data_IF_836496369687
#
_entry.id   IF_836496369687
#
_cell.length_a   1.000
_cell.length_b   1.000
_cell.length_c   1.000
_cell.angle_alpha   90.00
_cell.angle_beta   90.00
_cell.angle_gamma   90.00
#
_symmetry.space_group_name_H-M   'P 1'
#
loop_
_entity.id
_entity.type
_entity.pdbx_description
1 polymer ?
#
# COMPACT_ATOMS: atom_id res chain seq x y z
N UNK A 1 4.84 5.41 -18.55
CA UNK A 1 4.97 3.97 -18.85
C UNK A 1 3.74 3.42 -17.77
N UNK A 2 2.89 2.57 -18.16
CA UNK A 2 2.16 1.96 -16.85
C UNK A 2 3.03 0.70 -16.54
N UNK A 3 3.61 1.38 -15.39
CA UNK A 3 3.92 -0.08 -14.64
C UNK A 3 3.98 0.08 -13.38
N UNK A 4 3.52 -0.61 -12.10
CA UNK A 4 3.39 -0.31 -11.12
C UNK A 4 2.49 0.68 -10.55
N UNK A 5 0.98 0.43 -10.92
CA UNK A 5 -0.07 1.56 -10.77
C UNK A 5 -0.88 0.52 -9.28
N UNK A 6 -0.93 1.23 -8.16
CA UNK A 6 -1.81 0.30 -6.87
C UNK A 6 -2.79 0.35 -7.60
N UNK A 7 -3.62 -0.79 -6.84
CA UNK A 7 -5.06 -1.39 -6.96
C UNK A 7 -6.21 -0.05 -7.12
N UNK A 8 -5.76 0.71 -5.37
CA UNK A 8 -6.96 1.65 -5.41
C UNK A 8 -6.67 2.86 -5.68
N UNK A 9 -5.46 3.37 -6.33
CA UNK A 9 -4.85 4.24 -7.19
C UNK A 9 -6.17 4.28 -8.84
N UNK A 10 -6.08 3.13 -9.01
CA UNK A 10 -6.89 3.21 -10.30
C UNK A 10 -8.13 2.81 -10.25
N UNK A 11 -8.60 2.96 -8.55
CA UNK A 11 -10.40 2.64 -8.30
C UNK A 11 -10.74 1.11 -8.34
N UNK A 12 -9.34 0.36 -8.51
CA UNK A 12 -10.03 -1.63 -7.93
C UNK A 12 -9.74 -1.58 -6.58
N UNK A 13 -9.74 -2.67 -6.15
CA UNK A 13 -10.19 -3.19 -4.78
C UNK A 13 -9.03 -4.03 -4.57
N UNK A 14 -8.42 -3.61 -3.44
CA UNK A 14 -6.89 -5.21 -3.03
C UNK A 14 -7.81 -6.38 -2.50
N UNK A 15 -8.60 -5.92 -1.49
CA UNK A 15 -9.65 -7.33 -0.75
C UNK A 15 -10.39 -7.77 -1.66
N UNK A 16 -10.84 -7.74 -2.92
CA UNK A 16 -11.69 -8.21 -3.62
C UNK A 16 -11.17 -8.68 -4.89
N UNK A 17 -9.56 -8.32 -5.11
CA UNK A 17 -8.81 -9.06 -6.05
C UNK A 17 -8.23 -10.62 -5.15
N UNK A 18 -7.81 -10.40 -3.99
CA UNK A 18 -7.79 -11.28 -3.04
C UNK A 18 -8.73 -11.95 -2.73
N UNK A 19 -10.19 -11.62 -2.73
CA UNK A 19 -11.37 -12.43 -2.80
C UNK A 19 -11.58 -13.40 -3.98
N UNK A 20 -11.63 -12.73 -4.69
CA UNK A 20 -11.99 -12.49 -6.65
C UNK A 20 -11.29 -14.17 -6.89
N UNK A 21 -9.65 -14.13 -6.92
CA UNK A 21 -8.50 -14.70 -7.74
C UNK A 21 -7.52 -14.45 -6.47
N UNK A 22 -7.80 -15.93 -5.38
CA UNK A 22 -6.73 -16.56 -4.25
C UNK A 22 -5.86 -16.77 -5.11
N UNK A 23 -6.12 -17.74 -6.02
CA UNK A 23 -4.91 -18.87 -6.49
C UNK A 23 -3.74 -17.98 -6.92
N UNK A 24 -4.31 -16.72 -7.60
CA UNK A 24 -3.54 -15.65 -8.56
C UNK A 24 -2.74 -14.54 -7.39
N UNK A 25 -2.82 -14.84 -6.31
CA UNK A 25 -2.05 -13.82 -5.53
C UNK A 25 -0.67 -14.64 -5.13
N UNK A 26 0.40 -13.85 -5.67
CA UNK A 26 1.89 -14.71 -5.83
C UNK A 26 2.28 -13.73 -4.57
N UNK A 27 2.61 -12.41 -4.32
CA UNK A 27 3.42 -11.83 -3.77
C UNK A 27 2.40 -10.09 -3.83
N UNK A 28 3.25 -9.58 -2.79
CA UNK A 28 1.89 -7.73 -2.51
C UNK A 28 3.05 -7.28 -2.64
N UNK A 29 2.66 -6.08 -2.94
CA UNK A 29 3.40 -4.48 -2.65
C UNK A 29 2.05 -3.75 -1.74
N UNK A 30 3.02 -3.94 -1.11
CA UNK A 30 1.70 -3.42 0.29
C UNK A 30 2.08 -1.58 0.49
N UNK A 31 0.83 -0.66 -0.33
CA UNK A 31 1.48 0.98 -0.31
C UNK A 31 0.00 0.97 0.27
N UNK A 32 -0.06 2.28 0.86
CA UNK A 32 -1.39 2.80 0.69
C UNK A 32 -1.01 4.68 0.13
N UNK A 33 -3.10 4.57 -0.41
CA UNK A 33 -3.46 5.78 -0.87
C UNK A 33 -3.47 6.49 -0.16
N UNK A 34 -3.61 7.93 0.48
CA UNK A 34 -4.51 9.13 0.96
C UNK A 34 -5.92 9.39 0.14
N UNK A 35 -7.44 9.20 0.23
CA UNK A 35 -8.21 8.93 -0.33
C UNK A 35 -8.65 10.49 -0.78
N UNK A 36 -8.33 10.99 -0.08
CA UNK A 36 -8.67 12.74 0.07
C UNK A 36 -7.89 13.35 -1.14
N UNK A 37 -6.74 13.34 -0.96
CA UNK A 37 -5.31 13.53 -1.87
C UNK A 37 -5.82 13.04 -3.77
N UNK A 38 -6.14 11.86 -3.57
CA UNK A 38 -6.17 11.10 -4.80
C UNK A 38 -7.88 11.74 -5.63
N UNK A 39 -8.45 12.45 -4.36
CA UNK A 39 -9.81 13.33 -5.15
C UNK A 39 -9.16 14.02 -5.65
N UNK A 40 -8.45 15.07 -5.30
CA UNK A 40 -7.92 16.47 -5.48
C UNK A 40 -7.14 16.02 -6.76
N UNK A 41 -6.25 14.81 -6.93
CA UNK A 41 -5.23 14.13 -8.01
C UNK A 41 -6.18 14.26 -9.33
N UNK A 42 -7.57 13.56 -9.17
CA UNK A 42 -8.53 13.53 -10.57
C UNK A 42 -9.58 14.71 -10.49
N UNK A 43 -9.53 15.73 -9.44
CA UNK A 43 -10.47 16.75 -9.84
C UNK A 43 -9.42 17.62 -10.80
N UNK A 44 -7.94 18.01 -10.47
CA UNK A 44 -7.24 18.93 -10.89
C UNK A 44 -6.25 18.24 -12.38
N UNK A 45 -6.61 16.24 -12.33
CA UNK A 45 -5.85 16.58 -13.64
C UNK A 45 -4.35 16.10 -12.79
N UNK A 46 -4.17 16.35 -12.28
CA UNK A 46 -2.51 16.09 -11.74
C UNK A 46 -1.41 15.46 -12.68
N UNK A 47 -0.35 15.63 -12.61
CA UNK A 47 0.56 14.45 -12.62
C UNK A 47 1.25 13.25 -12.25
N UNK A 48 1.62 12.59 -11.96
CA UNK A 48 2.25 11.28 -10.94
C UNK A 48 3.15 12.26 -9.93
N UNK A 49 3.86 13.01 -10.79
CA UNK A 49 5.10 14.03 -9.91
C UNK A 49 4.06 15.02 -8.77
N UNK A 50 3.38 15.81 -9.22
CA UNK A 50 2.27 16.36 -8.63
C UNK A 50 1.29 15.94 -7.73
N UNK A 51 0.87 14.89 -7.52
CA UNK A 51 0.26 13.79 -6.77
C UNK A 51 1.05 13.12 -6.05
N UNK A 52 2.47 12.87 -6.37
CA UNK A 52 3.32 12.06 -5.40
C UNK A 52 3.57 13.20 -4.50
N UNK A 53 3.69 14.17 -4.62
CA UNK A 53 4.63 15.80 -3.96
C UNK A 53 3.64 16.34 -3.49
N UNK A 54 2.01 15.73 -3.48
CA UNK A 54 0.88 16.01 -2.76
C UNK A 54 0.56 15.33 -1.13
N UNK A 55 1.09 13.84 -1.51
CA UNK A 55 1.50 12.85 -0.41
C UNK A 55 0.37 11.92 -0.50
N UNK A 56 0.08 11.41 -2.18
CA UNK A 56 -1.48 10.63 -2.13
C UNK A 56 -0.88 9.49 -2.04
N UNK A 57 0.61 8.99 -1.45
CA UNK A 57 1.03 7.64 -0.89
C UNK A 57 1.20 8.41 0.62
N UNK A 58 0.70 7.23 1.28
CA UNK A 58 0.67 7.59 2.73
C UNK A 58 1.39 6.08 3.74
N UNK A 59 2.09 6.52 4.82
CA UNK A 59 2.16 5.14 5.57
C UNK A 59 0.72 4.88 6.19
N UNK A 60 0.76 3.67 6.57
CA UNK A 60 -0.33 3.14 7.20
C UNK A 60 0.08 3.10 8.55
N UNK A 61 -1.83 3.55 9.08
CA UNK A 61 -2.51 3.01 8.79
C UNK A 61 -3.56 3.92 8.17
N UNK A 62 -2.89 5.21 7.52
CA UNK A 62 -3.35 6.38 7.02
C UNK A 62 -4.16 6.30 5.74
N UNK A 63 -4.30 5.47 5.06
CA UNK A 63 -5.01 5.46 3.61
C UNK A 63 -5.48 3.99 3.12
N UNK A 64 -5.21 3.66 1.85
CA UNK A 64 -6.29 2.82 1.55
C UNK A 64 -5.65 2.33 0.64
N UNK A 65 -5.70 0.62 0.51
CA UNK A 65 -6.64 -0.28 1.34
C UNK A 65 -6.33 -0.29 2.75
N UNK A 66 -7.01 -1.19 3.57
CA UNK A 66 -6.56 -1.37 4.83
C UNK A 66 -5.76 -2.28 5.03
N UNK A 67 -4.61 -2.16 5.22
CA UNK A 67 -3.63 -2.88 5.23
C UNK A 67 -3.69 -3.93 6.38
N UNK A 68 -4.56 -3.82 7.58
CA UNK A 68 -4.98 -5.11 8.26
C UNK A 68 -5.54 -6.41 7.17
N UNK A 69 -6.95 -5.55 6.98
CA UNK A 69 -7.97 -6.58 6.54
C UNK A 69 -6.80 -6.94 4.84
N UNK A 70 -6.41 -6.72 4.45
CA UNK A 70 -4.99 -7.13 3.31
C UNK A 70 -4.62 -8.20 3.86
N UNK A 71 -3.98 -7.73 4.99
CA UNK A 71 -2.81 -9.27 5.78
C UNK A 71 -4.18 -10.20 6.30
N UNK A 72 -5.01 -9.94 7.17
CA UNK A 72 -5.69 -10.98 7.58
C UNK A 72 -6.21 -11.69 6.73
N UNK A 73 -6.85 -11.34 5.09
CA UNK A 73 -7.52 -11.77 4.04
C UNK A 73 -6.45 -12.67 3.41
N UNK A 74 -5.26 -12.24 3.44
CA UNK A 74 -3.70 -13.16 2.21
C UNK A 74 -3.26 -13.97 3.63
N UNK A 75 -3.48 -14.00 5.06
CA UNK A 75 -3.39 -14.83 5.56
C UNK A 75 -4.14 -15.99 6.11
N UNK A 76 -5.65 -15.93 5.69
CA UNK A 76 -6.81 -16.53 4.98
C UNK A 76 -6.74 -17.54 4.23
N UNK A 77 -5.44 -17.67 3.23
CA UNK A 77 -4.85 -18.17 2.20
C UNK A 77 -4.20 -19.26 2.53
N UNK A 78 -3.83 -19.41 3.80
CA UNK A 78 -3.29 -20.71 4.33
C UNK A 78 -2.00 -21.30 3.30
N UNK A 79 -1.02 -19.92 2.94
CA UNK A 79 -0.24 -20.93 2.36
C UNK A 79 0.89 -19.78 2.56
N UNK A 80 2.13 -19.30 2.08
CA UNK A 80 3.44 -18.59 2.33
C UNK A 80 3.52 -17.50 1.05
N UNK A 81 3.24 -15.76 1.45
CA UNK A 81 2.84 -14.85 0.89
C UNK A 81 4.16 -13.90 0.51
N UNK A 82 4.82 -13.50 0.26
CA UNK A 82 5.71 -12.39 0.25
C UNK A 82 5.11 -11.04 -0.12
N UNK A 83 5.64 -10.47 0.87
CA UNK A 83 4.91 -8.80 1.04
C UNK A 83 6.48 -7.55 0.50
N UNK A 84 6.07 -6.49 -0.25
CA UNK A 84 7.21 -5.27 -0.24
C UNK A 84 6.72 -4.65 0.14
N UNK A 85 6.76 -3.78 1.82
CA UNK A 85 6.63 -2.53 1.70
C UNK A 85 7.02 -1.20 1.09
N UNK A 86 6.56 -0.60 0.27
CA UNK A 86 6.01 0.60 -0.88
C UNK A 86 5.86 1.90 -0.47
N UNK A 87 6.22 2.57 -0.53
CA UNK A 87 5.85 4.30 0.33
C UNK A 87 6.72 5.20 -1.46
N UNK A 88 5.97 5.70 -1.90
CA UNK A 88 6.69 6.45 -2.99
C UNK A 88 6.95 8.30 -2.35
N UNK A 89 8.02 8.53 -2.27
CA UNK A 89 8.16 9.69 -1.81
C UNK A 89 9.26 10.80 -2.20
N UNK A 90 9.72 10.27 -3.09
CA UNK A 90 10.38 11.52 -4.34
C UNK A 90 9.56 12.56 -4.65
N UNK A 91 10.73 14.03 -3.92
CA UNK A 91 11.56 13.92 -3.17
C UNK A 91 11.26 14.13 -1.94
N UNK A 92 12.55 13.57 -1.18
CA UNK A 92 12.02 13.49 0.25
C UNK A 92 13.27 14.29 0.61
N UNK A 93 13.38 14.64 2.09
CA UNK A 93 14.77 14.74 2.81
C UNK A 93 15.11 13.23 3.23
N UNK A 94 16.40 13.32 3.63
CA UNK A 94 16.72 11.49 3.57
C UNK A 94 16.81 11.00 4.70
N UNK A 95 15.97 11.98 5.88
CA UNK A 95 15.99 11.42 7.32
C UNK A 95 14.27 11.21 7.44
N UNK A 96 13.58 11.34 6.21
CA UNK A 96 12.42 11.02 6.64
C UNK A 96 11.84 9.74 6.14
N UNK A 97 12.56 8.91 5.66
CA UNK A 97 12.15 7.33 5.24
C UNK A 97 12.41 5.92 6.13
N UNK A 98 13.17 6.49 6.93
CA UNK A 98 13.58 5.52 8.08
C UNK A 98 12.95 5.69 8.89
N UNK A 99 12.13 6.59 10.10
CA UNK A 99 11.56 6.96 10.75
C UNK A 99 10.12 6.05 10.13
N UNK A 100 9.76 6.55 9.18
CA UNK A 100 8.93 6.01 8.12
C UNK A 100 8.46 4.86 8.53
N UNK A 101 9.36 3.74 7.80
CA UNK A 101 9.65 2.33 7.56
C UNK A 101 9.74 1.38 8.89
N UNK A 102 10.37 1.87 10.14
CA UNK A 102 10.27 1.17 11.34
C UNK A 102 8.95 1.52 11.78
N UNK A 103 8.10 2.79 11.88
CA UNK A 103 6.24 2.61 11.92
C UNK A 103 5.90 1.68 11.27
N UNK A 104 5.67 1.66 10.02
CA UNK A 104 5.27 0.86 9.26
C UNK A 104 5.54 -0.33 9.43
N UNK A 105 6.82 -0.87 9.34
CA UNK A 105 7.24 -2.36 10.02
C UNK A 105 6.30 -2.87 11.45
N UNK A 106 6.57 -1.65 12.18
CA UNK A 106 5.87 -2.38 13.75
C UNK A 106 4.46 -2.53 13.59
N UNK A 107 3.55 -1.77 12.79
CA UNK A 107 2.47 -2.02 12.33
C UNK A 107 1.77 -2.81 11.56
N UNK A 108 2.62 -3.31 10.87
CA UNK A 108 2.12 -4.53 10.12
C UNK A 108 2.58 -5.66 10.59
N UNK A 109 3.64 -5.82 11.58
CA UNK A 109 4.00 -7.17 12.51
C UNK A 109 2.56 -7.22 13.77
N UNK A 110 2.07 -5.76 13.53
CA UNK A 110 0.38 -5.88 14.71
C UNK A 110 -0.60 -6.68 13.83
N UNK A 111 -0.50 -6.55 12.53
CA UNK A 111 -1.72 -7.09 11.60
C UNK A 111 -2.14 -8.12 11.40
N UNK A 112 -1.39 -9.06 11.64
CA UNK A 112 -1.44 -10.57 11.59
C UNK A 112 -1.16 -11.31 12.62
N UNK A 113 -1.40 -12.46 12.73
CA UNK A 113 -0.70 -13.60 13.87
C UNK A 113 0.60 -14.14 12.91
N UNK A 114 0.35 -14.01 11.78
CA UNK A 114 1.70 -15.45 11.43
C UNK A 114 3.19 -14.14 10.42
N UNK A 115 2.25 -12.87 10.49
CA UNK A 115 2.95 -11.74 10.07
C UNK A 115 5.17 -11.59 10.32
N UNK A 116 5.59 -11.63 9.80
CA UNK A 116 7.14 -11.95 10.55
C UNK A 116 8.38 -11.24 9.28
N UNK A 117 8.82 -10.98 9.40
CA UNK A 117 10.02 -9.88 9.13
C UNK A 117 11.58 -10.74 9.14
N UNK A 118 12.14 -11.07 7.80
CA UNK A 118 13.48 -12.18 7.77
C UNK A 118 14.46 -11.23 8.20
#
# INVERSE_FOLDING_TARGET
MPGHRHAEYCGASSLELIKNYPDRIGYLHLKQINPDVLKKVNEENMTWAAANLAGVMTEPPNGLPDLRAVIEAVEGLNRPIFGIVEQDMYPVAFDVPMPIAKRTRNYLLSCGSRTTVN
#
